data_IF_131244062525
#
_entry.id   IF_131244062525
#
_cell.length_a   1.000
_cell.length_b   1.000
_cell.length_c   1.000
_cell.angle_alpha   90.00
_cell.angle_beta   90.00
_cell.angle_gamma   90.00
#
_symmetry.space_group_name_H-M   'P 1'
#
loop_
_entity.id
_entity.type
_entity.pdbx_description
1 polymer ?
#
# COMPACT_ATOMS: atom_id res chain seq x y z
N UNK A 1 -5.57 3.64 -2.12
CA UNK A 1 -4.57 3.30 -1.23
C UNK A 1 -5.33 3.31 -0.26
N UNK A 2 -5.67 4.23 0.72
CA UNK A 2 -5.96 4.30 1.68
C UNK A 2 -6.26 2.53 2.85
N UNK A 3 -7.54 2.34 2.09
CA UNK A 3 -7.86 0.86 2.77
C UNK A 3 -7.02 -0.37 2.64
N UNK A 4 -5.76 -0.31 1.53
CA UNK A 4 -4.31 -1.03 1.92
C UNK A 4 -3.59 -0.65 2.89
N UNK A 5 -3.25 0.69 3.03
CA UNK A 5 -2.50 1.06 3.90
C UNK A 5 -3.20 0.91 5.62
N UNK A 6 -4.63 1.02 5.83
CA UNK A 6 -5.06 0.90 7.34
C UNK A 6 -5.13 -0.36 7.62
N UNK A 7 -4.97 -1.28 6.61
CA UNK A 7 -4.92 -2.10 6.92
C UNK A 7 -3.80 -3.16 7.33
N UNK A 8 -2.50 -2.37 7.21
CA UNK A 8 -1.27 -2.80 7.25
C UNK A 8 -1.24 -3.24 8.90
N UNK A 9 -1.35 -1.76 9.30
CA UNK A 9 -0.92 -2.11 11.12
C UNK A 9 -1.45 -3.22 11.13
N UNK A 10 -2.95 -3.54 11.61
CA UNK A 10 -3.91 -4.78 12.21
C UNK A 10 -3.41 -5.87 11.39
N UNK A 11 -2.89 -6.31 10.14
CA UNK A 11 -2.32 -7.29 9.54
C UNK A 11 -1.10 -7.67 10.51
N UNK A 12 0.11 -6.94 10.54
CA UNK A 12 1.25 -7.11 11.50
C UNK A 12 0.75 -7.93 12.77
N UNK A 13 0.04 -7.19 13.61
CA UNK A 13 -0.28 -7.08 14.68
C UNK A 13 -1.02 -8.59 14.92
N UNK A 14 -1.95 -8.87 14.36
CA UNK A 14 -2.60 -9.56 14.31
C UNK A 14 -1.62 -11.17 14.02
N UNK A 15 -1.00 -11.13 12.45
CA UNK A 15 0.54 -11.98 12.25
C UNK A 15 1.34 -12.35 13.85
N UNK A 16 1.48 -11.19 14.05
CA UNK A 16 2.86 -11.19 15.60
C UNK A 16 2.08 -11.78 16.43
N UNK A 17 0.54 -11.49 16.85
CA UNK A 17 -0.27 -12.35 17.56
C UNK A 17 -0.43 -14.04 17.68
N UNK A 18 -0.49 -14.26 16.57
CA UNK A 18 -0.52 -15.91 16.09
C UNK A 18 0.75 -16.58 16.00
N UNK A 19 2.18 -15.62 15.66
CA UNK A 19 3.40 -15.95 15.83
C UNK A 19 3.73 -16.33 17.68
N UNK A 20 2.69 -16.12 18.44
CA UNK A 20 2.71 -15.76 20.10
C UNK A 20 2.18 -16.93 20.23
N UNK A 21 1.46 -18.00 19.83
CA UNK A 21 0.81 -19.38 19.99
C UNK A 21 1.60 -20.34 19.44
N UNK A 22 3.13 -20.16 18.65
CA UNK A 22 3.53 -21.46 18.18
C UNK A 22 5.17 -20.98 18.88
N UNK A 23 4.88 -21.10 20.27
CA UNK A 23 6.29 -21.03 20.93
C UNK A 23 7.59 -22.32 20.49
N UNK A 24 6.82 -23.10 19.61
CA UNK A 24 8.34 -24.50 19.11
C UNK A 24 8.63 -24.03 18.00
N UNK A 25 8.43 -23.19 17.03
CA UNK A 25 8.46 -23.19 15.56
C UNK A 25 9.34 -21.84 15.90
N UNK A 26 10.39 -22.03 15.45
CA UNK A 26 11.70 -20.99 15.28
C UNK A 26 11.83 -19.47 14.53
N UNK A 27 10.52 -20.18 13.52
CA UNK A 27 10.67 -18.81 12.92
C UNK A 27 9.59 -17.68 13.93
N UNK A 28 8.57 -18.31 14.34
CA UNK A 28 7.23 -17.82 14.69
C UNK A 28 8.20 -16.63 15.62
N UNK A 29 8.88 -16.61 16.92
CA UNK A 29 9.65 -15.71 17.75
C UNK A 29 10.22 -14.44 17.26
N UNK A 30 11.20 -14.48 16.19
CA UNK A 30 11.85 -13.52 15.05
C UNK A 30 10.88 -12.70 14.51
N UNK A 31 10.07 -13.72 14.07
CA UNK A 31 8.81 -13.15 13.01
C UNK A 31 8.20 -12.30 13.67
N UNK A 32 7.49 -12.43 14.41
CA UNK A 32 6.27 -11.67 15.75
C UNK A 32 7.25 -10.55 16.26
N UNK A 33 8.87 -11.10 16.76
CA UNK A 33 9.26 -9.46 16.71
C UNK A 33 9.46 -8.21 16.02
N UNK A 34 9.67 -8.89 14.65
CA UNK A 34 9.72 -8.29 13.48
C UNK A 34 8.66 -7.72 13.10
N UNK A 35 7.40 -7.76 12.83
CA UNK A 35 6.21 -7.76 12.59
C UNK A 35 5.59 -6.18 13.67
N UNK A 36 5.99 -6.89 15.24
CA UNK A 36 5.50 -5.37 16.45
C UNK A 36 6.39 -4.39 15.85
N UNK A 37 7.79 -4.59 15.48
CA UNK A 37 8.40 -3.12 15.18
C UNK A 37 7.65 -2.31 14.11
N UNK A 38 7.96 -3.31 12.79
CA UNK A 38 7.03 -3.09 11.73
C UNK A 38 5.98 -1.85 11.92
N UNK A 39 4.92 -2.65 12.82
CA UNK A 39 3.54 -2.42 13.18
C UNK A 39 3.70 -1.01 13.75
N UNK A 40 4.75 -0.72 14.88
CA UNK A 40 4.98 0.88 15.65
C UNK A 40 5.05 1.75 14.37
N UNK A 41 6.30 1.34 13.46
CA UNK A 41 6.87 2.48 12.65
C UNK A 41 5.48 2.37 11.31
N UNK A 42 4.59 2.04 11.35
CA UNK A 42 3.48 2.12 10.49
C UNK A 42 2.23 2.98 10.36
N UNK A 43 2.51 2.93 11.99
CA UNK A 43 1.34 3.57 12.88
C UNK A 43 1.32 4.86 12.50
N UNK A 44 0.04 5.42 11.94
CA UNK A 44 -0.63 5.89 11.09
C UNK A 44 -0.22 6.68 10.13
N UNK A 45 0.15 6.04 9.18
CA UNK A 45 0.45 6.44 7.49
C UNK A 45 -0.60 5.87 7.06
N UNK A 46 -2.14 5.46 7.38
CA UNK A 46 -3.17 5.51 6.61
C UNK A 46 -3.78 7.13 7.04
N UNK A 47 -3.37 7.79 7.91
CA UNK A 47 -3.92 9.26 8.31
C UNK A 47 -3.25 10.38 7.53
N UNK A 48 -1.86 9.98 6.66
CA UNK A 48 -1.26 11.06 5.67
C UNK A 48 -2.03 10.75 4.57
N UNK A 49 -2.64 9.45 4.48
CA UNK A 49 -3.91 9.14 3.20
C UNK A 49 -5.15 10.04 3.12
N UNK A 50 -5.07 10.30 4.42
CA UNK A 50 -6.73 11.15 4.75
C UNK A 50 -6.43 12.11 4.36
N UNK A 51 -5.24 12.89 4.90
CA UNK A 51 -4.96 14.15 4.61
C UNK A 51 -4.40 14.47 3.25
N UNK A 52 -3.70 13.20 2.50
CA UNK A 52 -4.18 14.01 0.91
C UNK A 52 -4.78 14.05 0.20
N UNK A 53 -6.44 13.15 0.81
CA UNK A 53 -7.46 13.11 -0.04
C UNK A 53 -8.30 14.66 0.34
N UNK A 54 -7.65 15.41 1.65
CA UNK A 54 -8.65 15.99 2.02
C UNK A 54 -7.90 17.40 1.32
N UNK A 55 -6.63 17.42 0.84
CA UNK A 55 -5.85 18.41 -0.41
C UNK A 55 -6.37 18.20 -1.53
N UNK A 56 -6.80 16.63 -1.92
CA UNK A 56 -7.60 16.29 -3.53
C UNK A 56 -9.07 16.99 -3.28
N UNK A 57 -9.58 17.66 -2.26
CA UNK A 57 -10.83 18.28 -2.32
C UNK A 57 -11.90 17.16 -1.81
N UNK A 58 -11.55 16.02 -1.33
CA UNK A 58 -12.49 15.23 -0.58
C UNK A 58 -12.62 15.02 0.46
N UNK A 59 -13.81 14.90 1.44
CA UNK A 59 -13.89 14.53 2.86
C UNK A 59 -13.49 13.09 3.53
N UNK A 60 -12.19 13.49 4.00
CA UNK A 60 -11.27 12.39 5.01
C UNK A 60 -12.72 11.42 5.55
N UNK A 61 -13.55 11.87 6.39
CA UNK A 61 -14.60 11.17 6.81
C UNK A 61 -15.63 10.32 5.80
N UNK A 62 -15.93 10.79 4.80
CA UNK A 62 -16.05 9.39 3.79
C UNK A 62 -15.47 8.63 2.95
N UNK A 63 -14.16 8.88 3.17
CA UNK A 63 -13.23 8.28 2.55
C UNK A 63 -12.74 7.04 3.59
N UNK A 64 -13.15 7.33 4.48
CA UNK A 64 -12.88 6.17 5.88
C UNK A 64 -13.95 5.46 6.11
N UNK A 65 -15.20 6.00 5.64
CA UNK A 65 -16.11 4.98 6.25
C UNK A 65 -16.68 4.25 4.63
N UNK A 66 -16.15 4.56 3.58
CA UNK A 66 -16.48 4.12 2.05
C UNK A 66 -15.94 2.35 2.43
N UNK A 67 -16.84 1.83 1.55
CA UNK A 67 -16.13 0.02 1.41
C UNK A 67 -15.37 0.20 0.32
N UNK A 68 -14.76 -0.76 0.76
CA UNK A 68 -13.35 -0.64 -0.28
C UNK A 68 -13.72 -1.71 -1.42
N UNK A 69 -13.30 -1.13 -2.89
CA UNK A 69 -13.60 -1.57 -3.98
C UNK A 69 -13.11 -3.38 -3.79
N UNK A 70 -13.51 -4.02 -4.27
CA UNK A 70 -13.15 -5.53 -4.35
C UNK A 70 -11.75 -5.84 -4.75
N UNK A 71 -11.53 -5.19 -5.22
CA UNK A 71 -9.75 -5.43 -5.58
C UNK A 71 -9.11 -5.25 -3.91
N UNK A 72 -8.88 -4.45 -3.48
CA UNK A 72 -8.53 -4.15 -2.00
C UNK A 72 -9.14 -5.30 -1.16
N UNK A 73 -10.36 -5.67 -0.82
CA UNK A 73 -10.38 -7.06 -0.26
C UNK A 73 -9.83 -7.81 -0.72
N UNK A 74 -9.58 -8.65 -2.15
CA UNK A 74 -8.67 -9.32 -2.73
C UNK A 74 -7.39 -9.32 -1.90
N UNK A 75 -6.56 -7.99 -2.26
CA UNK A 75 -5.03 -8.02 -1.48
C UNK A 75 -4.93 -8.19 -0.56
N UNK A 76 -5.97 -7.45 0.33
CA UNK A 76 -5.64 -8.04 1.83
C UNK A 76 -6.06 -8.96 2.70
N UNK A 77 -7.71 -9.46 1.84
CA UNK A 77 -8.40 -10.57 2.73
C UNK A 77 -7.39 -11.69 2.31
N UNK A 78 -6.73 -11.88 1.13
CA UNK A 78 -5.93 -13.05 1.19
C UNK A 78 -4.88 -13.12 2.66
N UNK A 79 -3.85 -12.07 2.91
CA UNK A 79 -3.39 -12.19 4.02
C UNK A 79 -4.01 -12.49 5.24
N UNK A 80 -5.04 -12.09 5.34
CA UNK A 80 -5.47 -12.05 6.59
C UNK A 80 -6.24 -13.77 6.76
N UNK A 81 -6.70 -14.58 5.53
CA UNK A 81 -6.57 -16.01 5.38
C UNK A 81 -5.22 -16.85 5.82
N UNK A 82 -4.63 -16.14 4.91
CA UNK A 82 -3.35 -17.67 5.39
C UNK A 82 -2.48 -16.70 6.52
N UNK A 83 -2.35 -15.67 7.52
CA UNK A 83 -2.43 -15.70 8.51
C UNK A 83 -3.21 -16.60 9.82
N UNK A 84 -4.12 -16.10 9.22
CA UNK A 84 -5.48 -17.32 10.26
C UNK A 84 -5.61 -18.77 10.01
N UNK A 85 -5.33 -19.38 8.99
CA UNK A 85 -5.78 -20.66 8.25
C UNK A 85 -3.90 -21.17 8.30
N UNK A 86 -3.25 -20.79 8.12
CA UNK A 86 -1.67 -21.19 7.57
C UNK A 86 -0.79 -20.62 8.33
N UNK A 87 0.61 -20.17 7.98
CA UNK A 87 1.74 -19.87 8.95
C UNK A 87 1.94 -18.48 8.88
N UNK A 88 1.98 -17.61 9.77
CA UNK A 88 1.80 -16.00 9.14
C UNK A 88 3.17 -15.51 8.65
N UNK A 89 4.33 -16.50 8.25
CA UNK A 89 5.26 -15.98 7.63
C UNK A 89 5.12 -15.63 6.17
N UNK A 90 3.68 -16.25 5.69
CA UNK A 90 3.22 -15.83 4.61
C UNK A 90 2.78 -14.21 3.96
N UNK A 91 3.20 -13.15 4.90
CA UNK A 91 3.09 -12.26 5.05
C UNK A 91 4.25 -11.17 4.90
N UNK A 92 5.10 -12.39 5.06
CA UNK A 92 6.68 -11.58 4.26
C UNK A 92 6.46 -11.42 2.96
N UNK A 93 5.76 -12.12 2.53
CA UNK A 93 5.38 -11.68 0.92
C UNK A 93 5.01 -10.83 0.66
N UNK A 94 3.63 -10.72 1.01
CA UNK A 94 2.91 -9.61 1.25
C UNK A 94 3.69 -8.17 1.12
N UNK A 95 4.53 -7.85 2.51
CA UNK A 95 5.67 -7.15 2.82
C UNK A 95 6.74 -6.51 1.90
N UNK A 96 7.25 -7.51 1.14
CA UNK A 96 8.18 -7.85 -0.03
C UNK A 96 8.04 -6.56 -0.93
N UNK A 97 6.61 -6.68 -1.45
CA UNK A 97 6.15 -6.48 -2.56
C UNK A 97 5.62 -4.79 -2.44
N UNK A 98 4.84 -4.58 -1.05
CA UNK A 98 4.81 -3.47 -0.94
C UNK A 98 6.17 -2.55 -0.34
N UNK A 99 6.91 -2.58 0.27
CA UNK A 99 8.22 -2.59 0.67
C UNK A 99 9.38 -2.12 -0.40
N UNK A 100 9.25 -3.46 -1.29
CA UNK A 100 10.92 -3.33 -1.95
C UNK A 100 10.40 -2.58 -3.40
N UNK A 101 9.63 -1.70 -3.69
CA UNK A 101 9.00 -0.62 -4.44
C UNK A 101 8.64 0.77 -4.27
N UNK A 102 9.38 1.09 -3.56
CA UNK A 102 9.13 3.06 -2.69
C UNK A 102 8.87 3.82 -4.51
N UNK A 103 8.15 4.44 -4.16
CA UNK A 103 7.82 5.41 -4.84
C UNK A 103 9.10 6.09 -5.53
N UNK A 104 9.05 6.11 -6.85
CA UNK A 104 10.01 7.22 -7.84
C UNK A 104 10.04 8.82 -7.19
N UNK A 105 11.31 8.95 -6.94
CA UNK A 105 11.03 10.57 -6.03
C UNK A 105 10.38 11.61 -6.90
N UNK A 106 10.36 11.44 -8.45
CA UNK A 106 9.49 12.04 -9.65
C UNK A 106 8.01 11.99 -9.41
N UNK A 107 7.59 10.77 -9.22
CA UNK A 107 6.29 10.66 -9.05
C UNK A 107 5.03 11.50 -8.75
N UNK A 108 5.56 12.23 -7.29
CA UNK A 108 4.46 12.73 -7.52
C UNK A 108 4.51 14.32 -7.64
N UNK A 109 5.46 14.79 -7.96
CA UNK A 109 5.28 16.00 -9.45
C UNK A 109 4.58 16.16 -10.39
N UNK A 110 5.06 14.64 -11.02
CA UNK A 110 4.55 14.15 -11.64
C UNK A 110 2.79 14.05 -12.09
N UNK A 111 2.80 13.19 -11.06
CA UNK A 111 1.14 13.18 -10.53
C UNK A 111 -0.01 14.65 -10.58
N UNK A 112 0.70 15.80 -9.69
CA UNK A 112 0.33 16.64 -9.80
C UNK A 112 0.04 17.65 -11.31
N UNK A 113 1.37 17.48 -11.77
CA UNK A 113 1.04 18.04 -13.30
C UNK A 113 0.14 17.07 -13.85
N UNK A 114 -0.48 16.05 -13.72
CA UNK A 114 -0.87 14.85 -14.85
C UNK A 114 -2.84 15.38 -14.63
N UNK A 115 -2.76 15.56 -13.08
CA UNK A 115 -4.07 15.84 -12.73
C UNK A 115 -4.30 16.96 -12.12
N UNK A 116 -3.38 18.07 -12.27
CA UNK A 116 -3.93 19.56 -11.68
C UNK A 116 -4.21 19.86 -10.17
N UNK A 117 -4.33 18.94 -9.38
CA UNK A 117 -4.23 18.64 -7.67
C UNK A 117 -3.06 19.15 -7.23
N UNK A 118 -3.50 20.15 -6.11
CA UNK A 118 -2.33 20.84 -5.52
C UNK A 118 -1.21 19.43 -5.21
N UNK A 119 0.03 19.70 -5.33
CA UNK A 119 1.49 18.88 -4.51
C UNK A 119 0.94 18.50 -3.24
N UNK A 120 0.73 19.49 -2.38
CA UNK A 120 -0.08 18.93 -0.94
C UNK A 120 -0.87 17.54 -0.88
N UNK A 121 -1.53 17.09 -2.33
CA UNK A 121 -2.39 16.17 -2.52
C UNK A 121 -1.34 15.06 -2.27
N UNK A 122 -0.24 15.09 -2.76
CA UNK A 122 0.60 13.68 -2.97
C UNK A 122 1.79 13.82 -1.95
N UNK A 123 1.66 14.37 -0.45
CA UNK A 123 2.36 14.52 0.64
C UNK A 123 2.98 13.11 0.44
N UNK A 124 1.67 12.29 0.82
CA UNK A 124 2.46 10.51 1.20
C UNK A 124 3.07 9.74 0.28
N UNK A 125 3.17 9.94 -0.96
CA UNK A 125 3.72 9.49 -2.22
C UNK A 125 4.91 10.22 -2.16
N UNK A 126 5.21 11.18 -1.98
CA UNK A 126 6.43 12.10 -1.80
C UNK A 126 7.59 11.67 -0.64
N UNK A 127 7.03 11.58 0.41
CA UNK A 127 7.08 11.57 1.59
C UNK A 127 7.63 10.11 1.78
N UNK A 128 6.98 8.90 1.23
CA UNK A 128 7.65 7.44 1.01
C UNK A 128 8.36 7.64 0.03
N UNK A 129 8.62 8.19 -0.77
CA UNK A 129 9.66 8.06 -2.29
C UNK A 129 10.78 8.57 -1.21
N UNK A 130 10.84 9.49 -0.38
CA UNK A 130 12.63 9.68 0.27
C UNK A 130 12.63 9.40 1.30
N UNK A 131 11.53 9.12 2.17
CA UNK A 131 11.97 8.05 3.39
C UNK A 131 12.92 6.62 3.24
N UNK A 132 13.59 6.27 2.26
CA UNK A 132 14.22 5.66 2.22
C UNK A 132 14.47 4.45 3.40
N UNK A 133 13.65 3.62 3.82
CA UNK A 133 13.32 3.32 5.14
C UNK A 133 14.46 1.99 5.33
N UNK A 134 15.10 1.26 4.73
CA UNK A 134 15.63 1.07 4.82
C UNK A 134 14.80 -0.72 4.83
N UNK A 135 13.92 -0.67 5.11
CA UNK A 135 12.84 -1.87 5.58
C UNK A 135 12.94 -2.78 4.53
N UNK A 136 13.20 -2.77 3.06
CA UNK A 136 13.68 -3.58 2.26
C UNK A 136 14.78 -4.44 2.87
N UNK A 137 15.93 -3.61 3.04
CA UNK A 137 17.13 -4.24 3.76
C UNK A 137 16.98 -5.08 5.22
N UNK A 138 15.82 -4.38 5.89
CA UNK A 138 15.65 -4.97 7.26
C UNK A 138 14.98 -6.42 7.26
N UNK A 139 13.97 -6.18 6.06
CA UNK A 139 13.23 -7.68 5.10
C UNK A 139 14.31 -9.05 5.20
N UNK A 140 14.88 -8.15 3.84
CA UNK A 140 16.21 -8.95 3.44
C UNK A 140 17.27 -9.66 4.20
N UNK A 141 17.61 -9.20 5.55
CA UNK A 141 18.45 -9.22 6.44
C UNK A 141 17.46 -10.64 7.64
N UNK A 142 15.86 -10.33 7.65
CA UNK A 142 15.43 -11.12 8.73
C UNK A 142 15.23 -12.30 7.46
N UNK A 143 14.80 -12.60 6.77
CA UNK A 143 14.72 -13.90 5.30
C UNK A 143 15.99 -14.94 5.99
N UNK A 144 17.45 -13.79 5.77
CA UNK A 144 18.35 -14.61 5.81
C UNK A 144 18.94 -15.27 6.75
N UNK A 145 17.98 -14.70 8.00
CA UNK A 145 18.56 -15.29 9.26
C UNK A 145 17.17 -16.35 9.63
N UNK A 146 15.77 -16.41 9.31
CA UNK A 146 15.06 -17.43 9.26
C UNK A 146 15.43 -18.68 8.30
N UNK A 147 15.45 -19.68 9.52
CA UNK A 147 15.68 -20.96 8.87
C UNK A 147 13.99 -21.62 8.56
N UNK A 148 14.17 -21.30 7.09
CA UNK A 148 12.86 -21.38 6.47
C UNK A 148 12.45 -22.82 6.23
N UNK A 149 11.21 -23.55 6.60
CA UNK A 149 11.19 -24.82 5.49
C UNK A 149 10.70 -24.98 4.39
N UNK A 150 10.94 -25.59 3.62
CA UNK A 150 10.53 -25.47 2.20
C UNK A 150 9.09 -24.94 2.01
N UNK A 151 8.10 -25.24 2.82
CA UNK A 151 6.74 -24.87 2.75
C UNK A 151 6.17 -23.81 2.78
N UNK A 152 7.31 -22.97 4.07
CA UNK A 152 7.04 -22.04 4.55
C UNK A 152 7.63 -20.83 3.46
N UNK A 153 8.89 -21.72 2.80
CA UNK A 153 9.05 -20.69 1.39
C UNK A 153 7.82 -20.47 0.65
N UNK A 154 7.82 -21.37 0.09
CA UNK A 154 6.86 -21.27 -0.63
C UNK A 154 5.49 -20.54 -0.21
N UNK A 155 4.61 -20.51 1.00
CA UNK A 155 4.14 -19.83 1.00
C UNK A 155 4.66 -18.18 1.22
N UNK A 156 5.71 -17.83 1.44
CA UNK A 156 6.27 -16.44 1.46
C UNK A 156 6.19 -16.01 -0.46
N UNK A 157 6.64 -17.24 -1.30
CA UNK A 157 6.27 -16.90 -2.59
C UNK A 157 5.61 -16.67 -3.10
N UNK A 158 4.37 -17.74 -2.31
CA UNK A 158 2.56 -17.53 -2.96
C UNK A 158 2.00 -16.54 -2.91
N UNK A 159 2.43 -15.83 -1.71
CA UNK A 159 1.74 -15.07 -0.63
C UNK A 159 2.26 -13.38 -1.68
N UNK A 160 3.63 -13.25 -2.17
CA UNK A 160 4.55 -12.49 -3.07
C UNK A 160 4.06 -12.41 -4.19
N UNK A 161 3.93 -13.39 -4.54
CA UNK A 161 2.98 -13.45 -6.09
C UNK A 161 1.61 -13.08 -6.07
N UNK A 162 0.63 -13.52 -5.80
CA UNK A 162 -0.82 -12.93 -5.06
C UNK A 162 -0.54 -11.47 -5.32
N UNK A 163 -0.07 -11.25 -4.02
CA UNK A 163 0.43 -9.93 -3.76
C UNK A 163 0.71 -8.77 -4.71
N UNK A 164 1.50 -9.11 -6.02
CA UNK A 164 2.08 -8.19 -7.23
C UNK A 164 1.00 -8.53 -8.15
N UNK A 165 0.11 -9.73 -8.46
CA UNK A 165 -0.71 -9.78 -9.15
C UNK A 165 -2.25 -9.14 -9.14
N UNK A 166 -2.42 -8.79 -7.64
CA UNK A 166 -3.58 -8.13 -7.10
C UNK A 166 -3.14 -6.28 -6.80
N UNK A 167 -2.55 -6.09 -6.39
CA UNK A 167 -1.76 -4.51 -6.77
C UNK A 167 -1.49 -4.12 -7.92
N UNK A 168 -1.37 -5.31 -9.06
CA UNK A 168 -1.16 -4.84 -10.69
C UNK A 168 -2.62 -4.26 -11.16
N UNK A 169 -3.98 -5.38 -10.50
CA UNK A 169 -4.40 -4.88 -11.05
C UNK A 169 -5.73 -3.88 -10.40
N UNK A 170 -5.06 -3.50 -8.99
CA UNK A 170 -5.53 -2.17 -8.73
C UNK A 170 -4.99 -1.32 -9.32
N UNK A 171 -3.61 -1.05 -9.35
CA UNK A 171 -3.06 -0.11 -10.69
C UNK A 171 -3.68 -0.24 -11.69
N UNK A 172 -4.61 -1.24 -12.79
CA UNK A 172 -4.90 -1.13 -14.14
C UNK A 172 -6.25 -0.86 -13.69
N UNK A 173 -7.41 -0.77 -12.59
CA UNK A 173 -8.35 -0.26 -12.50
C UNK A 173 -7.72 1.06 -12.51
N UNK A 174 -6.81 1.71 -11.66
CA UNK A 174 -6.59 3.32 -11.31
C UNK A 174 -6.45 4.45 -12.95
N UNK A 175 -6.06 3.09 -13.71
CA UNK A 175 -5.59 3.41 -14.97
C UNK A 175 -6.46 3.24 -15.73
N UNK A 176 -7.81 2.75 -15.57
CA UNK A 176 -9.25 2.19 -16.81
C UNK A 176 -10.14 3.13 -16.02
N UNK A 177 -9.86 3.96 -14.76
CA UNK A 177 -11.52 4.58 -14.60
C UNK A 177 -11.35 5.91 -14.37
N UNK A 178 -10.46 6.28 -15.29
CA UNK A 178 -10.23 7.79 -15.46
C UNK A 178 -11.55 8.53 -16.35
N UNK A 179 -12.42 9.29 -15.48
CA UNK A 179 -13.29 9.58 -16.48
C UNK A 179 -13.11 10.87 -16.73
N UNK A 180 -13.70 10.86 -18.37
CA UNK A 180 -13.83 11.93 -19.50
C UNK A 180 -13.75 13.18 -18.76
N UNK A 181 -12.88 14.79 -18.73
CA UNK A 181 -12.66 15.78 -18.48
C UNK A 181 -14.55 15.85 -17.96
N UNK A 182 -14.55 17.08 -16.65
CA UNK A 182 -15.71 16.99 -16.43
C UNK A 182 -16.61 18.23 -17.39
N UNK A 183 -17.89 18.69 -17.48
CA UNK A 183 -18.09 19.30 -18.48
C UNK A 183 -18.13 20.49 -18.11
N UNK A 184 -17.38 21.28 -18.15
CA UNK A 184 -17.29 22.62 -17.57
C UNK A 184 -16.75 23.62 -17.49
N UNK A 185 -15.35 24.06 -18.42
CA UNK A 185 -13.96 24.58 -18.33
C UNK A 185 -15.12 25.84 -19.60
N UNK A 186 -15.06 26.59 -19.23
CA UNK A 186 -15.95 27.53 -20.19
C UNK A 186 -15.01 27.94 -21.35
N UNK A 187 -15.46 27.54 -22.84
CA UNK A 187 -14.94 27.46 -23.92
C UNK A 187 -14.34 29.07 -24.07
N UNK A 188 -13.28 29.35 -24.44
CA UNK A 188 -12.54 30.69 -24.65
C UNK A 188 -13.37 31.24 -26.00
N UNK A 189 -13.76 32.72 -25.94
CA UNK A 189 -14.53 33.03 -27.20
C UNK A 189 -14.04 32.94 -28.13
N UNK A 190 -14.35 32.72 -29.84
CA UNK A 190 -13.34 32.83 -30.82
C UNK A 190 -12.62 34.42 -30.60
N UNK A 191 -11.57 33.95 -30.66
CA UNK A 191 -10.84 35.16 -31.84
C UNK A 191 -11.26 35.83 -33.08
N UNK A 192 -11.84 36.60 -32.28
CA UNK A 192 -12.67 37.68 -33.67
C UNK A 192 -11.48 38.17 -34.63
N UNK A 193 -11.53 37.45 -36.06
CA UNK A 193 -11.29 38.19 -37.29
C UNK A 193 -11.81 39.38 -37.26
N UNK A 194 -10.61 40.56 -37.28
CA UNK A 194 -10.96 41.70 -37.83
C UNK A 194 -9.73 42.40 -37.76
N UNK A 195 -9.66 42.13 -39.38
CA UNK A 195 -8.46 43.55 -40.06
C UNK A 195 -9.00 44.79 -40.15
N UNK A 196 -8.29 45.45 -40.25
CA UNK A 196 -7.61 46.21 -41.69
C UNK A 196 -6.30 45.98 -41.70
#
# INVERSE_FOLDING_TARGET
>A
MHGVVRASVPLMELAAQRCSTMPRDPVAAPLGAYLREHAEEERGHDRWLLEDAARAGADPGEVARALPPPAVARLVGAQYYWVAHHHPVGLLGYIAVLEGNAPAPWLADRLAGATGLPRAAFRTVREHAVLDTGHRAELDALLDRLDLTPAQESAVAVSALHTADALAALFARLGGTAPAHPPGAPAHPPEGEGNP
#
